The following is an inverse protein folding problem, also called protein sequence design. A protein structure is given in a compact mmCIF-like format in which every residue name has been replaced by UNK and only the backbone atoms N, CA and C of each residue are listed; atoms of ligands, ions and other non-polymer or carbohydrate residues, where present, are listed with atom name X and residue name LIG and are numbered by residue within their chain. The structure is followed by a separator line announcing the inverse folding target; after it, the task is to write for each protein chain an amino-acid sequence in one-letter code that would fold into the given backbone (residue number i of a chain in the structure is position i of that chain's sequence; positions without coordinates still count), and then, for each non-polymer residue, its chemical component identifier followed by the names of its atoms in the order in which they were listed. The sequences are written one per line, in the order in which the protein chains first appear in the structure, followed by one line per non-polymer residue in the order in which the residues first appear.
data_IF_638869448528
#
_entry.id   IF_638869448528
#
_cell.length_a   1.000
_cell.length_b   1.000
_cell.length_c   1.000
_cell.angle_alpha   90.00
_cell.angle_beta   90.00
_cell.angle_gamma   90.00
#
_symmetry.space_group_name_H-M   'P 1'
#
loop_
_entity.id
_entity.type
_entity.pdbx_description
1 polymer ?
#
# COMPACT_ATOMS: atom_id res chain seq x y z
N UNK A 1 -16.58 -4.63 12.30
CA UNK A 1 -15.52 -3.99 12.41
C UNK A 1 -14.91 -4.28 11.29
N UNK A 2 -13.69 -3.36 11.08
CA UNK A 2 -13.74 -2.70 9.27
C UNK A 2 -12.22 -3.83 9.06
N UNK A 3 -12.62 -5.06 7.99
CA UNK A 3 -12.05 -6.15 7.93
C UNK A 3 -11.44 -5.95 6.03
N UNK A 4 -11.76 -4.41 5.56
CA UNK A 4 -11.48 -4.10 3.87
C UNK A 4 -11.31 -2.67 3.71
N UNK A 5 -9.71 -1.73 3.26
CA UNK A 5 -9.66 -0.52 3.34
C UNK A 5 -9.43 -0.25 1.57
N UNK A 6 -10.08 0.66 1.13
CA UNK A 6 -10.07 0.92 -0.04
C UNK A 6 -9.66 2.75 0.24
N UNK A 7 -8.34 3.01 -0.43
CA UNK A 7 -8.14 4.40 -0.91
C UNK A 7 -7.88 4.44 -1.93
N UNK A 8 -8.59 5.54 -2.60
CA UNK A 8 -8.75 6.12 -3.84
C UNK A 8 -8.03 7.20 -3.72
N UNK A 9 -6.63 8.00 -4.32
CA UNK A 9 -6.83 9.15 -4.22
C UNK A 9 -7.50 9.97 -5.57
N UNK A 10 -8.57 10.83 -4.99
CA UNK A 10 -9.04 11.65 -6.44
C UNK A 10 -7.72 12.76 -7.11
N UNK A 11 -8.00 12.48 -8.36
CA UNK A 11 -7.39 13.50 -8.84
C UNK A 11 -7.78 14.77 -9.07
N UNK A 12 -7.77 15.78 -8.28
CA UNK A 12 -8.03 17.18 -8.39
C UNK A 12 -7.33 17.72 -9.04
N UNK A 13 -7.53 18.93 -9.53
CA UNK A 13 -6.55 19.85 -10.50
C UNK A 13 -5.19 20.05 -9.69
N UNK A 14 -5.07 20.02 -8.54
CA UNK A 14 -3.39 19.80 -7.75
C UNK A 14 -2.68 18.51 -8.20
N UNK A 15 -1.82 18.82 -9.22
CA UNK A 15 -1.14 17.98 -9.85
C UNK A 15 -0.56 16.73 -8.56
N UNK A 16 -1.39 15.52 -8.70
CA UNK A 16 0.00 14.05 -9.64
C UNK A 16 0.71 14.37 -7.27
N UNK A 17 -0.41 14.32 -6.02
CA UNK A 17 0.56 14.04 -5.01
C UNK A 17 0.12 13.16 -4.04
N UNK A 18 0.72 12.20 -3.78
CA UNK A 18 0.47 11.22 -2.66
C UNK A 18 -0.06 11.95 -1.29
N UNK A 19 -1.08 12.25 -0.94
CA UNK A 19 -1.54 12.50 0.54
C UNK A 19 -2.35 11.67 1.23
N UNK A 20 -3.00 10.48 1.11
CA UNK A 20 -3.48 9.93 1.24
C UNK A 20 -2.86 8.76 2.37
N UNK A 21 -1.88 8.24 1.81
CA UNK A 21 -0.87 6.92 2.45
C UNK A 21 0.59 7.66 2.42
N UNK A 22 0.04 8.34 3.58
CA UNK A 22 0.89 9.05 4.33
C UNK A 22 2.34 8.14 5.14
N UNK A 23 3.06 8.60 5.00
CA UNK A 23 4.27 7.72 6.52
C UNK A 23 3.85 7.24 7.54
N UNK A 24 3.09 8.20 8.26
CA UNK A 24 2.65 8.00 9.76
C UNK A 24 1.04 7.22 9.15
N UNK A 25 0.35 7.01 8.25
CA UNK A 25 -0.37 6.17 8.05
C UNK A 25 -0.21 5.03 7.83
N UNK A 26 0.91 4.61 7.45
CA UNK A 26 1.62 2.87 6.64
C UNK A 26 2.15 2.86 8.05
N UNK A 27 2.89 3.65 9.16
CA UNK A 27 3.64 3.08 10.37
C UNK A 27 2.26 2.99 11.25
N UNK A 28 1.08 3.50 11.49
CA UNK A 28 -0.04 3.36 12.30
C UNK A 28 -0.53 1.88 11.99
N UNK A 29 -0.93 1.17 10.50
CA UNK A 29 -0.98 -0.11 9.96
C UNK A 29 0.19 -1.00 10.68
N UNK A 30 1.32 -0.76 10.60
CA UNK A 30 2.61 -1.44 10.79
C UNK A 30 2.28 -2.27 11.99
N UNK A 31 2.58 -3.52 11.86
CA UNK A 31 2.60 -4.82 13.36
C UNK A 31 4.08 -5.03 13.67
N UNK A 32 4.20 -4.25 14.78
CA UNK A 32 5.38 -4.54 15.85
C UNK A 32 5.73 -5.74 16.29
N UNK A 33 5.91 -6.93 15.66
CA UNK A 33 6.21 -8.27 16.03
C UNK A 33 7.04 -8.33 17.55
N UNK A 34 8.15 -7.02 17.89
CA UNK A 34 8.72 -7.47 19.17
C UNK A 34 8.49 -7.00 20.60
N UNK A 35 7.50 -6.47 20.21
CA UNK A 35 6.70 -5.56 21.19
C UNK A 35 5.44 -6.45 21.95
N UNK A 36 5.58 -7.05 23.43
CA UNK A 36 4.44 -7.25 24.03
C UNK A 36 3.75 -6.48 24.88
N UNK A 37 2.46 -6.44 24.52
CA UNK A 37 1.35 -5.57 25.36
C UNK A 37 0.99 -4.31 24.02
N UNK A 38 0.91 -4.54 23.10
CA UNK A 38 0.71 -3.87 21.81
C UNK A 38 -0.88 -3.35 22.29
N UNK A 39 -0.83 -1.83 21.91
CA UNK A 39 -2.00 -0.79 21.89
C UNK A 39 -2.88 -1.57 20.74
N UNK A 40 -3.37 -2.19 20.57
CA UNK A 40 -4.68 -2.77 18.94
C UNK A 40 -3.67 -1.64 18.27
N UNK A 41 -3.13 -2.52 17.02
CA UNK A 41 -2.71 -1.90 15.75
C UNK A 41 -3.95 -1.27 15.22
N UNK A 42 -3.91 -0.18 14.59
CA UNK A 42 -4.82 0.97 13.80
C UNK A 42 -5.54 -0.10 12.60
N UNK A 43 -6.84 -0.60 12.68
CA UNK A 43 -7.44 -1.84 11.52
C UNK A 43 -6.80 -3.66 11.80
N UNK A 44 -6.87 -3.83 13.28
CA UNK A 44 -6.00 -5.31 13.87
C UNK A 44 -7.17 -6.48 12.67
N UNK A 45 -8.12 -5.84 12.48
CA UNK A 45 -8.98 -7.32 11.62
C UNK A 45 -8.84 -6.68 10.27
N UNK A 46 -7.74 -6.30 9.63
CA UNK A 46 -7.52 -5.78 8.06
C UNK A 46 -6.99 -6.77 7.47
N UNK A 47 -8.10 -7.66 6.09
CA UNK A 47 -7.83 -8.81 5.87
C UNK A 47 -7.26 -8.01 4.23
N UNK A 48 -8.37 -7.53 3.82
CA UNK A 48 -8.11 -6.63 2.31
C UNK A 48 -7.14 -5.26 2.52
N UNK A 49 -6.88 -4.79 1.37
CA UNK A 49 -6.03 -3.40 1.32
C UNK A 49 -5.60 -3.47 0.08
N UNK A 50 -6.50 -2.12 -0.76
CA UNK A 50 -6.74 -1.80 -2.25
C UNK A 50 -6.71 -0.29 -2.11
N UNK A 51 -5.23 -0.15 -2.70
CA UNK A 51 -4.32 1.16 -2.67
C UNK A 51 -4.81 2.02 -4.17
N UNK A 52 -5.12 3.28 -4.98
CA UNK A 52 -5.01 3.72 -5.87
C UNK A 52 -4.18 4.87 -5.40
N UNK A 53 -3.09 4.95 -5.96
CA UNK A 53 -1.78 6.19 -5.71
C UNK A 53 -0.75 6.88 -6.27
N UNK A 54 -1.05 7.93 -6.15
CA UNK A 54 -0.26 8.62 -7.22
C UNK A 54 1.58 8.24 -7.15
N UNK A 55 2.27 8.17 -7.78
CA UNK A 55 3.48 8.60 -7.39
C UNK A 55 4.60 10.03 -7.62
N UNK A 56 5.45 10.50 -6.55
CA UNK A 56 6.01 9.41 -5.95
C UNK A 56 5.27 9.02 -4.32
N UNK A 57 5.63 7.52 -4.06
CA UNK A 57 5.27 7.09 -2.55
C UNK A 57 5.72 6.76 -1.79
N UNK A 58 5.76 6.21 -0.78
CA UNK A 58 6.79 5.69 0.29
C UNK A 58 7.10 4.47 0.29
N UNK A 59 7.44 3.36 -1.24
CA UNK A 59 7.79 2.22 -1.61
C UNK A 59 8.07 1.30 -0.75
N UNK A 60 9.42 1.77 0.18
CA UNK A 60 9.98 0.71 1.49
C UNK A 60 9.26 0.81 2.70
N UNK A 61 8.26 1.76 3.19
CA UNK A 61 7.39 1.81 4.13
C UNK A 61 6.20 0.82 3.85
N UNK A 62 5.63 1.16 2.61
CA UNK A 62 4.88 0.35 1.90
C UNK A 62 5.05 -1.42 2.20
N UNK A 63 5.72 -1.58 1.59
CA UNK A 63 6.38 -3.19 1.41
C UNK A 63 6.79 -3.62 3.45
N UNK A 64 7.38 -2.87 4.13
CA UNK A 64 7.65 -3.18 5.14
C UNK A 64 5.89 -3.56 5.76
N UNK A 65 5.55 -2.66 5.85
CA UNK A 65 3.53 -2.34 6.18
C UNK A 65 3.24 -3.73 6.30
N UNK A 66 3.51 -4.33 4.81
CA UNK A 66 2.28 -5.06 4.15
C UNK A 66 3.09 -6.67 4.45
N UNK A 67 4.23 -6.83 4.84
CA UNK A 67 5.30 -7.66 5.40
C UNK A 67 4.61 -8.03 6.52
N UNK A 68 4.86 -6.92 7.30
CA UNK A 68 4.49 -6.87 8.75
C UNK A 68 3.12 -7.31 9.46
N UNK A 69 2.39 -7.58 8.34
CA UNK A 69 0.78 -7.50 7.80
C UNK A 69 0.41 -9.29 7.78
N UNK A 70 1.18 -9.97 7.03
CA UNK A 70 1.25 -11.51 6.50
C UNK A 70 1.86 -12.17 7.54
N UNK A 71 0.96 -12.40 8.09
CA UNK A 71 1.11 -13.76 9.53
C UNK A 71 0.52 -15.00 8.58
N UNK A 72 0.96 -15.89 8.31
CA UNK A 72 0.27 -17.65 7.62
C UNK A 72 -0.07 -17.60 8.48
N UNK A 73 1.00 -17.85 9.90
CA UNK A 73 0.46 -18.80 11.71
C UNK A 73 -0.60 -17.87 12.15
N UNK A 74 -1.83 -18.58 12.03
CA UNK A 74 -2.72 -18.21 12.71
C UNK A 74 -2.38 -18.17 14.45
N UNK A 75 -1.41 -19.05 15.09
CA UNK A 75 -1.38 -19.36 16.16
C UNK A 75 0.00 -17.59 16.73
N UNK A 76 0.50 -17.07 15.93
CA UNK A 76 1.08 -16.08 16.06
C UNK A 76 0.77 -14.80 15.75
N UNK A 77 -0.87 -14.67 14.90
CA UNK A 77 -1.76 -14.17 14.61
C UNK A 77 -2.99 -13.27 15.54
N UNK A 78 -2.98 -14.85 16.33
CA UNK A 78 -3.80 -14.73 17.30
C UNK A 78 -3.29 -14.14 18.69
N UNK A 79 -1.77 -14.54 18.81
CA UNK A 79 -0.96 -13.74 20.08
C UNK A 79 -0.55 -12.45 19.44
N UNK A 80 -0.65 -12.27 18.47
CA UNK A 80 -0.70 -10.56 18.37
C UNK A 80 -2.31 -9.82 18.54
N UNK A 81 -2.96 -10.51 18.59
CA UNK A 81 -4.60 -9.93 18.30
C UNK A 81 -4.89 -9.49 17.07
N UNK A 82 -4.34 -9.41 15.95
CA UNK A 82 -3.89 -9.13 14.30
C UNK A 82 -4.34 -10.49 13.41
N UNK A 83 -5.42 -9.77 12.72
CA UNK A 83 -5.27 -10.90 11.73
C UNK A 83 -4.73 -10.77 10.42
N UNK A 84 -4.00 -11.49 9.67
CA UNK A 84 -3.22 -11.38 8.83
C UNK A 84 -3.92 -10.45 7.49
N UNK A 85 -3.32 -9.88 6.65
CA UNK A 85 -3.72 -9.30 5.80
C UNK A 85 -3.43 -10.29 4.23
N UNK A 86 -4.57 -10.62 3.57
CA UNK A 86 -4.26 -12.10 2.70
C UNK A 86 -4.89 -11.45 1.54
N UNK A 87 -5.38 -9.77 1.09
CA UNK A 87 -5.41 -9.53 -0.71
C UNK A 87 -4.80 -8.09 -0.04
N UNK A 88 -3.88 -7.56 -1.28
CA UNK A 88 -3.11 -6.44 -1.30
C UNK A 88 -3.27 -6.08 -3.00
N UNK A 89 -3.97 -5.02 -3.21
CA UNK A 89 -4.34 -4.29 -4.84
C UNK A 89 -3.80 -2.57 -4.29
N UNK A 90 -2.55 -2.88 -5.77
CA UNK A 90 -1.96 -1.48 -5.96
C UNK A 90 -1.79 -0.98 -6.96
N UNK A 91 -2.58 -0.02 -7.14
CA UNK A 91 -2.99 0.71 -8.47
C UNK A 91 -1.91 1.88 -8.39
N UNK A 92 -0.75 2.22 -9.26
CA UNK A 92 -0.07 3.45 -9.36
C UNK A 92 -0.06 4.48 -10.33
N UNK A 93 -0.80 5.37 -9.97
CA UNK A 93 -1.03 6.52 -11.25
C UNK A 93 0.35 7.57 -11.24
N UNK A 94 1.20 7.63 -12.47
CA UNK A 94 2.48 8.30 -12.76
C UNK A 94 2.06 9.16 -14.18
N UNK A 95 2.40 10.82 -13.64
CA UNK A 95 2.76 11.33 -14.94
C UNK A 95 3.87 10.52 -16.06
N UNK A 96 3.67 10.64 -17.26
CA UNK A 96 4.45 10.18 -18.26
C UNK A 96 6.10 10.68 -18.36
N UNK A 97 5.83 11.86 -17.87
CA UNK A 97 7.62 12.88 -17.57
C UNK A 97 8.29 12.04 -16.44
N UNK A 98 7.52 11.15 -15.29
CA UNK A 98 8.38 10.77 -14.17
C UNK A 98 9.13 9.84 -15.15
N UNK A 99 10.59 9.94 -15.13
CA UNK A 99 11.59 8.84 -15.39
C UNK A 99 11.50 7.37 -15.25
N UNK A 100 11.63 7.15 -13.04
CA UNK A 100 11.71 6.60 -12.78
C UNK A 100 10.23 6.12 -11.73
N UNK A 101 9.78 5.22 -11.97
CA UNK A 101 8.06 4.56 -11.37
C UNK A 101 9.17 3.76 -10.28
N UNK A 102 9.31 3.68 -9.11
CA UNK A 102 9.89 3.20 -7.80
C UNK A 102 8.85 1.65 -7.83
N UNK A 103 9.08 1.05 -8.74
CA UNK A 103 8.61 -0.20 -8.84
C UNK A 103 9.67 -1.53 -8.38
N UNK A 104 10.27 -1.26 -8.34
CA UNK A 104 11.90 -2.19 -7.96
C UNK A 104 11.54 -2.72 -6.60
N UNK A 105 11.64 -1.89 -5.62
CA UNK A 105 11.06 -2.02 -4.39
C UNK A 105 9.92 -2.70 -3.95
N UNK A 106 8.71 -2.87 -5.04
CA UNK A 106 7.34 -3.38 -4.83
C UNK A 106 8.03 -5.27 -5.02
N UNK A 107 9.04 -5.67 -5.77
CA UNK A 107 9.47 -6.76 -6.16
C UNK A 107 9.56 -7.99 -5.11
N UNK A 108 10.22 -7.43 -3.86
CA UNK A 108 10.29 -7.88 -2.67
C UNK A 108 9.03 -8.24 -2.01
N UNK A 109 7.39 -7.83 -3.15
CA UNK A 109 6.25 -9.14 -2.36
C UNK A 109 6.24 -10.30 -2.81
N UNK A 110 6.79 -10.64 -4.34
CA UNK A 110 6.76 -11.46 -5.19
C UNK A 110 6.69 -12.58 -4.13
N UNK A 111 7.66 -12.54 -3.24
CA UNK A 111 7.96 -13.70 -2.39
C UNK A 111 6.56 -14.11 -0.84
N UNK A 112 5.95 -13.33 -0.88
CA UNK A 112 5.05 -12.90 0.15
C UNK A 112 3.50 -13.96 -0.99
N UNK A 113 3.53 -13.72 -2.37
CA UNK A 113 3.03 -13.67 -3.06
C UNK A 113 2.81 -15.45 -3.76
N UNK A 114 3.99 -15.86 -3.84
CA UNK A 114 4.47 -17.47 -3.39
C UNK A 114 4.00 -18.18 -2.24
N UNK A 115 4.41 -17.30 -1.18
CA UNK A 115 3.33 -18.00 0.06
C UNK A 115 1.96 -18.01 0.34
N UNK A 116 1.17 -17.28 -0.49
CA UNK A 116 -0.20 -17.52 -0.40
C UNK A 116 -0.75 -15.31 -0.07
N UNK A 117 -0.14 -14.45 -0.33
CA UNK A 117 -0.82 -13.58 -0.47
C UNK A 117 -1.44 -13.31 -1.71
N UNK A 118 -2.58 -12.50 -1.80
CA UNK A 118 -3.22 -12.27 -3.25
C UNK A 118 -2.78 -11.26 -3.18
N UNK A 119 -1.87 -10.85 -4.53
CA UNK A 119 -1.29 -9.74 -4.96
C UNK A 119 -1.51 -8.78 -6.58
N UNK A 120 -2.02 -8.03 -6.57
CA UNK A 120 -2.23 -7.04 -8.02
C UNK A 120 -1.43 -5.84 -7.76
N UNK A 121 -0.31 -5.94 -8.97
CA UNK A 121 0.07 -4.23 -8.70
C UNK A 121 -0.43 -3.63 -10.70
N UNK A 122 -0.98 -2.73 -10.81
CA UNK A 122 -1.66 -1.59 -11.80
C UNK A 122 -0.44 -1.08 -12.06
N UNK A 123 0.02 -0.36 -12.76
CA UNK A 123 0.76 0.99 -13.16
C UNK A 123 0.53 1.51 -14.64
N UNK A 124 -0.61 2.97 -14.10
CA UNK A 124 -1.35 3.82 -15.20
C UNK A 124 -0.64 5.43 -15.43
N UNK A 125 -0.39 5.25 -16.74
CA UNK A 125 0.35 6.81 -17.23
C UNK A 125 -0.79 7.72 -16.91
N UNK A 126 -0.86 8.80 -16.34
CA UNK A 126 -1.73 10.03 -16.16
C UNK A 126 -1.26 10.49 -17.43
N UNK A 127 -2.28 10.58 -18.81
CA UNK A 127 -2.75 11.21 -20.20
C UNK A 127 -1.93 12.67 -19.60
N UNK A 128 -0.93 13.12 -19.91
CA UNK A 128 -0.51 14.67 -20.14
C UNK A 128 -1.53 15.35 -20.92
N UNK A 129 -2.03 16.61 -20.44
CA UNK A 129 -3.07 17.79 -21.16
C UNK A 129 -1.82 17.73 -22.59
N UNK A 130 -2.46 17.70 -23.62
CA UNK A 130 -1.91 18.07 -24.88
C UNK A 130 -1.60 19.49 -24.53
N UNK A 131 -0.74 20.47 -24.06
CA UNK A 131 -0.44 21.82 -24.59
C UNK A 131 -1.38 22.01 -25.48
N UNK A 132 -2.22 22.24 -25.70
CA UNK A 132 -2.91 23.72 -26.78
C UNK A 132 -1.77 24.62 -26.76
N UNK A 133 -0.55 24.56 -27.32
CA UNK A 133 -0.28 26.06 -27.51
C UNK A 133 -0.32 26.79 -28.63
N UNK A 134 -1.17 27.63 -28.58
CA UNK A 134 -1.82 28.36 -29.28
C UNK A 134 -0.69 29.86 -29.46
N UNK A 135 -0.58 28.67 -30.62
CA UNK A 135 0.18 30.54 -31.16
C UNK A 135 -0.56 30.88 -32.82
#
# INVERSE_FOLDING_TARGET
MLSELTIHERHYGDYGKNVAVTDTFLKCLTVDHKKRGIKQPFLSRLEALDLRLHAPFATEKLVHMIQSRWIPDQKHSDRLEVVSLLSFNLMVLYEQEAVDIPIAGLQMLDTLKADGLEYNLTVEALAGRRKLSAH
#
